data_IF_539616976999
#
_entry.id   IF_539616976999
#
_cell.length_a   1.000
_cell.length_b   1.000
_cell.length_c   1.000
_cell.angle_alpha   90.00
_cell.angle_beta   90.00
_cell.angle_gamma   90.00
#
_symmetry.space_group_name_H-M   'P 1'
#
loop_
_entity.id
_entity.type
_entity.pdbx_description
1 polymer ?
#
# COMPACT_ATOMS: atom_id res chain seq x y z
N UNK A 1 5.29 19.67 -25.22
CA UNK A 1 4.33 19.27 -24.23
C UNK A 1 5.62 17.82 -23.70
N UNK A 2 6.59 18.09 -22.93
CA UNK A 2 7.02 16.66 -22.58
C UNK A 2 6.66 15.75 -22.01
N UNK A 3 6.76 14.72 -22.22
CA UNK A 3 6.48 13.25 -21.62
C UNK A 3 6.94 12.94 -20.31
N UNK A 4 5.98 13.25 -19.16
CA UNK A 4 6.31 13.49 -17.76
C UNK A 4 6.19 11.83 -16.81
N UNK A 5 7.38 11.61 -16.49
CA UNK A 5 7.27 10.50 -15.80
C UNK A 5 7.04 10.98 -13.82
N UNK A 6 5.61 10.03 -13.50
CA UNK A 6 6.11 9.88 -12.26
C UNK A 6 5.50 8.76 -11.85
N UNK A 7 6.48 8.38 -9.94
CA UNK A 7 6.52 7.36 -9.00
C UNK A 7 5.97 7.27 -7.90
N UNK A 8 4.66 6.68 -7.62
CA UNK A 8 4.23 6.87 -6.46
C UNK A 8 4.67 5.15 -5.50
N UNK A 9 5.15 5.34 -4.52
CA UNK A 9 5.17 4.19 -3.64
C UNK A 9 4.04 4.12 -2.32
N UNK A 10 3.13 3.39 -2.46
CA UNK A 10 1.98 2.94 -1.65
C UNK A 10 1.75 1.41 -1.70
N UNK A 11 0.70 1.31 -0.85
CA UNK A 11 0.08 -0.08 -0.68
C UNK A 11 -1.51 0.05 -1.05
N UNK A 12 -1.70 -0.78 -1.74
CA UNK A 12 -2.52 -1.04 -3.28
C UNK A 12 -3.49 -2.20 -3.11
N UNK A 13 -4.91 -1.96 -4.03
CA UNK A 13 -5.62 -3.32 -4.91
C UNK A 13 -5.45 -3.38 -6.02
N UNK A 14 -5.23 -4.68 -6.36
CA UNK A 14 -5.14 -4.90 -7.88
C UNK A 14 -6.20 -5.45 -7.96
N UNK A 15 -6.74 -5.93 -9.40
CA UNK A 15 -7.77 -6.53 -9.93
C UNK A 15 -9.08 -5.51 -9.24
N UNK A 16 -8.88 -4.54 -9.24
CA UNK A 16 -10.74 -3.72 -8.71
C UNK A 16 -11.12 -3.61 -10.10
N UNK A 17 -12.72 -4.31 -9.93
CA UNK A 17 -13.72 -4.08 -10.96
C UNK A 17 -14.12 -2.25 -11.38
N UNK A 18 -14.11 -2.38 -12.63
CA UNK A 18 -14.51 -1.28 -12.79
C UNK A 18 -15.74 -1.25 -14.32
N UNK A 19 -16.34 -0.09 -14.73
CA UNK A 19 -17.75 -0.05 -15.26
C UNK A 19 -17.22 1.30 -15.65
N UNK A 20 -17.00 1.92 -16.73
CA UNK A 20 -17.02 2.90 -17.74
C UNK A 20 -16.20 3.97 -16.76
N UNK A 21 -14.91 3.80 -16.16
CA UNK A 21 -13.87 4.35 -15.25
C UNK A 21 -14.81 4.60 -13.72
N UNK A 22 -15.46 3.61 -13.73
CA UNK A 22 -16.29 3.96 -12.19
C UNK A 22 -15.85 2.77 -11.11
N UNK A 23 -15.36 2.39 -10.47
CA UNK A 23 -15.21 1.53 -9.69
C UNK A 23 -16.70 1.06 -9.39
N UNK A 24 -16.87 -0.39 -9.79
CA UNK A 24 -17.55 -1.48 -8.83
C UNK A 24 -17.60 -2.49 -8.36
N UNK A 25 -16.53 -2.58 -7.60
CA UNK A 25 -15.96 -3.88 -6.90
C UNK A 25 -16.55 -3.90 -5.54
N UNK A 26 -17.34 -4.76 -5.42
CA UNK A 26 -17.79 -4.78 -4.04
C UNK A 26 -17.11 -4.86 -3.00
N UNK A 27 -15.68 -4.94 -2.76
CA UNK A 27 -14.96 -4.72 -1.48
C UNK A 27 -14.83 -3.43 -1.37
N UNK A 28 -15.37 -2.25 -2.21
CA UNK A 28 -15.64 -0.94 -1.90
C UNK A 28 -16.64 -0.75 -0.96
N UNK A 29 -16.87 0.87 -0.19
CA UNK A 29 -18.05 1.36 0.40
C UNK A 29 -18.78 1.98 -0.58
N UNK A 30 -19.94 1.90 -0.56
CA UNK A 30 -20.25 3.12 -2.08
C UNK A 30 -20.73 4.30 -1.19
N UNK A 31 -20.87 4.29 -0.11
CA UNK A 31 -20.64 5.80 0.89
C UNK A 31 -19.29 5.85 1.30
N UNK A 32 -18.69 5.26 0.68
CA UNK A 32 -16.96 5.50 1.80
C UNK A 32 -16.93 6.59 0.72
N UNK A 33 -15.56 7.34 1.56
CA UNK A 33 -14.83 8.55 1.10
C UNK A 33 -14.68 8.94 -1.06
N UNK A 34 -14.48 7.37 -0.77
CA UNK A 34 -14.00 7.59 -2.88
C UNK A 34 -15.21 7.86 -3.84
N UNK A 35 -16.07 7.69 -3.18
CA UNK A 35 -17.71 8.37 -3.97
C UNK A 35 -18.75 9.36 -3.73
N UNK A 36 -18.22 9.93 -2.80
CA UNK A 36 -19.31 11.11 -2.15
C UNK A 36 -18.18 12.32 -2.84
N UNK A 37 -18.87 13.66 -2.99
CA UNK A 37 -18.38 14.71 -3.74
C UNK A 37 -17.63 15.49 -2.67
N UNK A 38 -16.48 15.52 -3.47
CA UNK A 38 -15.30 16.32 -2.37
C UNK A 38 -15.73 17.41 -1.50
N UNK A 39 -16.32 17.84 -1.60
CA UNK A 39 -16.38 19.51 -0.53
C UNK A 39 -17.06 19.15 0.37
N UNK A 40 -17.58 18.11 0.90
CA UNK A 40 -17.91 18.35 2.85
C UNK A 40 -17.80 17.00 3.86
N UNK A 41 -16.84 16.30 3.54
CA UNK A 41 -17.02 15.45 4.42
C UNK A 41 -15.58 14.86 4.99
N UNK A 42 -14.53 15.71 4.49
CA UNK A 42 -13.20 15.42 5.20
C UNK A 42 -11.97 16.29 6.27
N UNK A 43 -12.92 15.94 7.41
CA UNK A 43 -12.66 16.84 8.71
C UNK A 43 -11.23 16.39 9.12
N UNK A 44 -9.97 16.90 9.01
CA UNK A 44 -8.55 16.46 9.30
C UNK A 44 -8.12 16.31 10.68
N UNK A 45 -8.94 17.22 11.49
CA UNK A 45 -8.77 17.39 12.94
C UNK A 45 -9.43 15.76 13.61
N UNK A 46 -10.56 15.33 13.02
CA UNK A 46 -11.24 14.08 13.41
C UNK A 46 -10.57 13.14 13.15
N UNK A 47 -9.77 12.96 12.14
CA UNK A 47 -8.81 11.72 11.52
C UNK A 47 -7.50 11.89 12.49
N UNK A 48 -7.02 13.36 12.61
CA UNK A 48 -6.04 13.49 14.35
C UNK A 48 -6.46 12.56 15.28
N UNK A 49 -7.50 13.16 15.67
CA UNK A 49 -8.08 12.33 16.83
C UNK A 49 -8.06 11.19 16.75
N UNK A 50 -8.57 10.13 16.10
CA UNK A 50 -8.29 9.03 15.52
C UNK A 50 -7.34 8.49 15.57
N UNK A 51 -6.19 9.18 15.15
CA UNK A 51 -4.73 8.77 15.46
C UNK A 51 -4.37 8.64 16.77
N UNK A 52 -4.73 9.89 17.43
CA UNK A 52 -3.87 9.53 18.40
C UNK A 52 -4.89 8.46 19.52
N UNK A 53 -5.92 8.44 19.18
CA UNK A 53 -6.61 7.39 20.35
C UNK A 53 -5.85 5.90 19.36
N UNK A 54 -5.65 5.59 18.57
CA UNK A 54 -4.84 4.01 17.96
C UNK A 54 -3.58 4.58 18.48
N UNK A 55 -3.37 5.59 18.65
CA UNK A 55 -1.51 5.94 19.09
C UNK A 55 -1.53 5.51 20.75
N UNK A 56 -2.51 5.67 21.61
CA UNK A 56 -2.48 5.37 22.62
C UNK A 56 -2.63 4.22 23.11
N UNK A 57 -3.73 3.62 22.52
CA UNK A 57 -3.85 1.73 22.59
C UNK A 57 -2.27 1.10 22.26
N UNK A 58 -1.37 1.96 21.62
CA UNK A 58 -0.14 0.79 20.93
C UNK A 58 1.24 1.91 21.48
N UNK A 59 2.00 1.49 22.52
CA UNK A 59 2.74 1.97 23.13
C UNK A 59 4.59 2.13 22.35
N UNK A 60 4.11 3.48 21.81
CA UNK A 60 5.20 3.79 21.15
C UNK A 60 5.15 3.69 20.11
N UNK A 61 4.38 3.88 18.75
CA UNK A 61 4.14 4.05 17.43
C UNK A 61 4.85 5.07 16.78
N UNK A 62 5.99 4.90 16.56
CA UNK A 62 6.52 6.09 15.45
C UNK A 62 5.67 6.54 14.19
N UNK A 63 5.09 5.52 13.55
CA UNK A 63 4.01 6.21 12.32
C UNK A 63 3.04 6.77 12.40
N UNK A 64 2.54 6.22 13.27
CA UNK A 64 1.31 7.33 14.11
C UNK A 64 1.95 8.88 14.53
N UNK A 65 2.78 8.69 15.29
CA UNK A 65 3.54 9.81 15.80
C UNK A 65 3.72 10.90 14.40
N UNK A 66 4.11 10.30 13.59
CA UNK A 66 4.45 11.22 12.03
C UNK A 66 3.77 11.38 11.43
N UNK A 67 2.69 10.57 11.79
CA UNK A 67 1.45 10.53 10.44
C UNK A 67 0.70 11.97 11.41
N UNK A 68 0.44 12.03 12.36
CA UNK A 68 0.08 12.94 13.12
C UNK A 68 0.83 14.89 13.36
N UNK A 69 2.00 14.33 13.02
CA UNK A 69 2.95 15.60 12.85
C UNK A 69 2.74 16.30 11.58
N UNK A 70 2.99 15.40 10.47
CA UNK A 70 2.21 15.64 9.08
C UNK A 70 1.60 16.23 8.89
N UNK A 71 0.06 15.71 9.47
CA UNK A 71 -1.18 16.15 9.54
C UNK A 71 -1.41 17.55 10.06
N UNK A 72 -0.78 18.13 11.80
CA UNK A 72 -0.54 19.29 12.24
C UNK A 72 -0.03 20.58 11.65
N UNK A 73 1.39 19.71 10.38
CA UNK A 73 2.13 20.97 9.62
C UNK A 73 1.34 21.01 8.21
N UNK A 74 -0.33 20.77 8.03
CA UNK A 74 -1.04 21.35 6.55
C UNK A 74 0.11 20.43 5.93
N UNK A 75 0.68 19.69 6.06
CA UNK A 75 1.02 18.72 5.25
C UNK A 75 -0.10 18.07 4.32
N UNK A 76 0.14 18.30 2.73
CA UNK A 76 -1.16 17.73 1.57
C UNK A 76 -1.32 16.66 2.44
N UNK A 77 -3.27 16.80 3.09
CA UNK A 77 -3.35 15.29 2.97
C UNK A 77 -3.56 14.44 1.96
N UNK A 78 -2.83 14.16 0.91
CA UNK A 78 -3.52 13.41 -0.51
C UNK A 78 -3.21 12.35 -0.16
N UNK A 79 -4.17 11.59 -0.04
CA UNK A 79 -4.70 10.53 -0.49
C UNK A 79 -4.75 10.02 -2.03
N UNK A 80 -3.61 9.94 -2.87
CA UNK A 80 -3.51 10.28 -4.19
C UNK A 80 -4.17 8.71 -4.35
N UNK A 81 -5.87 8.68 -4.33
CA UNK A 81 -6.04 7.27 -4.10
C UNK A 81 -5.88 7.47 -6.41
N UNK A 82 -4.96 6.85 -6.74
CA UNK A 82 -4.96 7.08 -8.14
C UNK A 82 -5.45 5.71 -8.64
N UNK A 83 -6.36 5.98 -9.67
CA UNK A 83 -7.52 5.21 -10.48
C UNK A 83 -6.53 5.40 -11.46
N UNK A 84 -5.35 4.72 -11.97
CA UNK A 84 -4.85 4.66 -13.12
C UNK A 84 -5.37 3.34 -13.78
N UNK A 85 -5.32 3.93 -15.42
CA UNK A 85 -5.58 2.64 -16.07
C UNK A 85 -4.77 1.38 -16.33
N UNK A 86 -4.12 1.67 -15.76
CA UNK A 86 -3.04 0.21 -15.29
C UNK A 86 -3.94 -0.73 -14.51
N UNK A 87 -4.35 -1.29 -15.31
CA UNK A 87 -4.71 -2.67 -14.80
C UNK A 87 -5.88 -2.64 -13.25
N UNK A 88 -6.66 -1.77 -13.40
CA UNK A 88 -7.94 -1.16 -12.24
C UNK A 88 -7.06 -1.98 -11.21
N UNK A 89 -6.49 -0.78 -10.74
CA UNK A 89 -5.38 -0.92 -9.56
C UNK A 89 -5.66 0.59 -8.91
N UNK A 90 -5.90 0.46 -7.39
CA UNK A 90 -5.80 1.59 -6.62
C UNK A 90 -4.69 1.61 -5.89
N UNK A 91 -3.89 2.54 -5.53
CA UNK A 91 -2.81 2.80 -4.27
C UNK A 91 -3.64 3.94 -3.31
N UNK A 92 -2.77 3.57 -1.98
CA UNK A 92 -2.78 4.08 -1.05
C UNK A 92 -1.60 5.35 -0.44
N UNK A 93 -1.42 6.19 -0.58
CA UNK A 93 0.30 6.54 0.23
C UNK A 93 0.00 6.79 1.40
N UNK A 94 0.82 6.62 2.50
CA UNK A 94 1.43 7.04 4.06
C UNK A 94 1.11 8.41 4.07
N UNK A 95 1.15 8.66 4.94
CA UNK A 95 0.62 10.15 5.57
C UNK A 95 1.30 11.24 5.63
N UNK A 96 2.68 10.76 6.28
CA UNK A 96 3.97 11.26 6.02
C UNK A 96 4.83 11.47 5.57
N UNK A 97 4.77 10.52 4.28
CA UNK A 97 5.99 10.33 3.23
C UNK A 97 5.64 10.90 1.91
N UNK A 98 6.01 12.20 1.88
CA UNK A 98 5.83 12.99 0.12
C UNK A 98 6.91 12.42 0.25
N UNK A 99 8.15 11.99 0.33
CA UNK A 99 9.35 11.50 -0.84
C UNK A 99 8.81 9.69 -0.98
N UNK A 100 8.01 9.45 -0.77
CA UNK A 100 6.95 8.25 -1.95
C UNK A 100 6.78 8.66 -2.82
N UNK A 101 6.76 9.93 -3.79
CA UNK A 101 6.69 10.64 -4.67
C UNK A 101 7.42 11.03 -5.55
N UNK A 102 7.79 10.90 -6.78
CA UNK A 102 8.52 10.96 -7.72
C UNK A 102 8.23 12.17 -9.05
N UNK A 103 8.22 13.31 -9.13
CA UNK A 103 7.88 13.83 -10.52
C UNK A 103 9.20 14.50 -11.58
N UNK A 104 8.68 14.10 -12.52
CA UNK A 104 9.38 14.03 -13.51
C UNK A 104 10.93 14.12 -12.97
N UNK A 105 11.79 13.06 -12.42
CA UNK A 105 12.81 12.85 -11.88
C UNK A 105 13.72 12.06 -13.09
N UNK A 106 14.80 12.94 -13.60
CA UNK A 106 16.10 12.13 -15.20
C UNK A 106 16.60 11.23 -14.20
N UNK A 107 16.57 10.86 -13.30
CA UNK A 107 16.71 9.42 -12.48
C UNK A 107 15.90 8.13 -13.04
N UNK A 108 14.57 8.52 -13.03
CA UNK A 108 13.15 8.08 -13.16
C UNK A 108 13.12 8.01 -14.45
N UNK A 109 13.65 8.89 -15.91
CA UNK A 109 13.90 8.36 -16.79
C UNK A 109 15.14 7.43 -17.08
N UNK A 110 15.86 7.75 -17.23
CA UNK A 110 17.09 7.06 -17.16
C UNK A 110 16.79 5.50 -16.98
N UNK A 111 16.37 5.05 -15.88
CA UNK A 111 15.65 4.05 -15.41
C UNK A 111 15.17 3.24 -16.46
N UNK A 112 13.86 3.97 -16.39
CA UNK A 112 12.52 4.07 -17.41
C UNK A 112 13.24 3.33 -18.99
N UNK A 113 14.21 4.10 -19.25
CA UNK A 113 14.92 4.05 -20.72
C UNK A 113 15.57 3.03 -20.54
N UNK A 114 16.37 3.19 -19.67
CA UNK A 114 17.39 1.47 -19.59
C UNK A 114 16.69 0.08 -19.61
N UNK A 115 15.79 0.31 -18.96
CA UNK A 115 14.54 -0.94 -19.11
C UNK A 115 14.11 -0.66 -20.38
N UNK A 116 13.49 -0.09 -20.77
CA UNK A 116 12.97 -0.17 -22.09
C UNK A 116 14.10 -0.91 -23.39
N UNK A 117 15.21 0.21 -23.22
CA UNK A 117 16.42 -0.45 -24.56
C UNK A 117 17.04 -1.92 -24.32
N UNK A 118 16.93 -2.51 -22.97
CA UNK A 118 17.61 -4.19 -22.44
C UNK A 118 16.10 -4.87 -22.52
N UNK A 119 15.14 -4.73 -22.83
CA UNK A 119 14.35 -5.71 -23.29
C UNK A 119 12.83 -4.87 -24.15
N UNK A 120 13.55 -5.63 -25.46
CA UNK A 120 12.38 -5.52 -26.50
C UNK A 120 10.68 -5.40 -26.15
N UNK A 121 10.29 -5.71 -25.72
CA UNK A 121 8.77 -6.01 -24.98
C UNK A 121 8.38 -4.95 -24.13
N UNK A 122 9.29 -3.86 -23.66
CA UNK A 122 8.96 -2.98 -22.20
C UNK A 122 8.85 -1.64 -23.01
N UNK A 123 7.63 -1.40 -22.93
CA UNK A 123 7.22 -0.41 -23.50
C UNK A 123 7.01 0.71 -22.56
N UNK A 124 7.38 2.15 -22.40
CA UNK A 124 7.21 3.47 -21.49
C UNK A 124 6.06 3.42 -21.41
N UNK A 125 4.94 2.91 -20.64
CA UNK A 125 3.50 2.82 -20.58
C UNK A 125 3.52 3.02 -18.18
N UNK A 126 1.98 3.44 -18.54
CA UNK A 126 1.80 3.53 -17.14
C UNK A 126 2.14 1.48 -17.06
N UNK A 127 2.44 1.76 -15.20
CA UNK A 127 2.62 0.26 -15.11
C UNK A 127 2.50 0.28 -13.22
N UNK A 128 2.23 -1.31 -12.66
CA UNK A 128 2.43 -1.06 -11.27
C UNK A 128 2.95 -2.51 -11.39
N UNK A 129 4.08 -2.17 -10.06
CA UNK A 129 5.59 -3.32 -9.58
C UNK A 129 4.89 -3.42 -8.21
N UNK A 130 4.31 -5.03 -8.42
CA UNK A 130 4.29 -5.19 -6.67
C UNK A 130 5.52 -5.74 -5.96
N UNK A 131 5.67 -5.04 -4.62
CA UNK A 131 6.87 -5.49 -3.68
C UNK A 131 6.15 -6.69 -3.07
N UNK A 132 7.44 -7.53 -2.84
CA UNK A 132 7.63 -8.90 -2.36
C UNK A 132 7.64 -8.56 -1.04
N UNK A 133 8.33 -7.42 -0.41
CA UNK A 133 8.94 -7.02 1.17
C UNK A 133 8.22 -5.65 1.18
N UNK A 134 8.66 -5.52 2.61
CA UNK A 134 8.28 -4.24 3.04
C UNK A 134 8.64 -2.87 2.66
N UNK A 135 8.31 -2.10 2.85
CA UNK A 135 9.01 -0.59 2.34
C UNK A 135 9.40 -0.05 3.85
N UNK A 136 10.35 0.76 4.03
CA UNK A 136 10.80 1.09 5.15
C UNK A 136 10.01 2.28 6.12
N UNK A 137 9.85 2.46 6.90
CA UNK A 137 10.58 2.05 8.04
C UNK A 137 9.33 0.38 8.18
N UNK A 138 8.38 0.21 7.57
CA UNK A 138 7.48 -0.80 7.36
C UNK A 138 8.31 -2.63 7.01
N UNK A 139 9.87 -2.64 7.45
CA UNK A 139 10.47 -3.90 7.50
C UNK A 139 9.80 -4.92 8.05
N UNK A 140 8.52 -5.80 7.86
CA UNK A 140 8.32 -6.76 8.59
C UNK A 140 7.02 -6.71 7.53
N UNK A 141 6.62 -8.19 8.49
CA UNK A 141 5.19 -9.39 7.86
C UNK A 141 4.24 -9.45 8.27
N UNK A 142 2.67 -9.43 7.89
CA UNK A 142 1.73 -9.74 8.77
C UNK A 142 0.96 -11.47 7.60
N UNK A 143 -0.11 -12.10 8.74
CA UNK A 143 -0.45 -12.84 8.05
C UNK A 143 -1.62 -11.67 7.27
N UNK A 144 -2.05 -11.93 6.01
CA UNK A 144 -2.67 -10.44 5.40
C UNK A 144 -4.68 -11.40 5.62
N UNK A 145 -5.17 -12.53 6.28
CA UNK A 145 -6.36 -13.05 6.65
C UNK A 145 -6.55 -12.54 7.99
N UNK A 146 -5.78 -12.29 8.95
CA UNK A 146 -6.16 -11.10 10.33
C UNK A 146 -5.34 -9.74 10.68
N UNK A 147 -4.31 -9.18 9.60
CA UNK A 147 -3.73 -8.29 9.62
C UNK A 147 -2.90 -8.55 11.00
N UNK A 148 -2.50 -9.11 11.74
CA UNK A 148 -1.38 -9.95 13.01
C UNK A 148 -0.29 -9.65 11.89
N UNK A 149 0.50 -8.79 12.78
CA UNK A 149 2.04 -8.76 12.74
C UNK A 149 2.97 -10.20 12.91
N UNK A 150 3.89 -10.71 12.37
CA UNK A 150 4.28 -11.70 11.97
C UNK A 150 5.70 -11.47 13.11
N UNK A 151 6.07 -12.76 13.50
CA UNK A 151 7.57 -12.50 14.27
C UNK A 151 8.31 -12.59 13.88
N UNK A 152 9.34 -12.19 13.60
CA UNK A 152 11.10 -12.31 13.38
C UNK A 152 11.20 -13.32 12.40
N UNK A 153 11.02 -14.82 12.77
CA UNK A 153 10.64 -16.01 12.46
C UNK A 153 10.29 -15.66 10.27
N UNK A 154 9.60 -14.52 10.09
CA UNK A 154 8.66 -14.35 8.96
C UNK A 154 9.52 -13.46 8.06
N UNK A 155 10.47 -13.15 8.39
CA UNK A 155 11.87 -12.66 7.60
C UNK A 155 12.37 -14.03 6.81
N UNK A 156 12.83 -15.05 7.89
CA UNK A 156 13.68 -16.11 7.05
C UNK A 156 12.70 -16.78 6.49
N UNK A 157 10.97 -16.79 6.82
CA UNK A 157 10.62 -17.67 5.52
C UNK A 157 10.70 -17.16 4.52
N UNK A 158 10.04 -15.41 4.57
CA UNK A 158 10.15 -14.66 3.19
C UNK A 158 11.07 -14.61 2.27
N UNK A 159 12.20 -15.08 3.04
CA UNK A 159 13.09 -14.91 2.16
C UNK A 159 13.63 -16.35 1.65
N UNK A 160 12.66 -17.81 2.33
CA UNK A 160 13.02 -18.96 1.31
C UNK A 160 12.36 -18.89 0.53
N UNK A 161 11.14 -18.33 0.82
CA UNK A 161 10.14 -18.36 -0.22
C UNK A 161 10.50 -17.50 -1.11
N UNK A 162 10.78 -16.37 -1.47
CA UNK A 162 11.51 -15.43 -2.85
C UNK A 162 12.48 -16.44 -3.40
N UNK A 163 13.55 -17.34 -2.53
CA UNK A 163 14.65 -18.47 -3.20
C UNK A 163 13.73 -19.92 -3.94
N UNK A 164 12.54 -19.61 -3.71
CA UNK A 164 11.69 -20.74 -4.08
C UNK A 164 11.91 -22.38 -3.14
N UNK A 165 12.64 -22.15 -2.14
CA UNK A 165 12.43 -23.30 -1.27
C UNK A 165 11.76 -23.35 -0.26
N UNK A 166 11.36 -24.48 -0.04
CA UNK A 166 10.51 -24.69 1.37
C UNK A 166 10.63 -24.14 2.48
N UNK A 167 9.46 -23.97 3.58
CA UNK A 167 10.06 -23.34 4.73
C UNK A 167 9.78 -24.52 5.94
N UNK A 168 10.59 -24.78 6.71
CA UNK A 168 10.31 -25.59 7.69
C UNK A 168 8.94 -25.38 8.63
N UNK A 169 8.99 -27.07 8.72
CA UNK A 169 7.76 -27.30 9.31
C UNK A 169 7.31 -26.36 10.92
N UNK A 170 8.80 -26.22 11.75
CA UNK A 170 9.09 -25.87 12.74
C UNK A 170 8.21 -24.19 12.32
N UNK A 171 9.01 -23.28 11.65
CA UNK A 171 8.54 -22.13 11.36
C UNK A 171 7.24 -21.78 10.79
N UNK A 172 6.58 -23.02 9.58
CA UNK A 172 5.10 -22.87 9.62
C UNK A 172 4.10 -22.66 10.98
N UNK A 173 4.85 -23.58 11.60
CA UNK A 173 3.74 -23.71 13.00
C UNK A 173 4.02 -22.72 13.54
N UNK A 174 5.21 -22.51 13.94
CA UNK A 174 5.50 -20.90 14.87
C UNK A 174 4.60 -19.81 13.92
N UNK A 175 4.53 -19.51 12.57
CA UNK A 175 3.89 -18.47 11.97
C UNK A 175 2.17 -18.58 12.07
N UNK A 176 1.65 -19.50 11.94
CA UNK A 176 0.51 -20.52 12.12
C UNK A 176 0.10 -20.74 10.71
N UNK A 177 1.03 -21.01 9.79
CA UNK A 177 0.51 -21.67 8.50
C UNK A 177 0.98 -23.36 8.63
N UNK A 178 -0.21 -24.23 7.90
CA UNK A 178 -0.38 -25.20 7.29
C UNK A 178 1.15 -25.59 6.42
N UNK A 179 1.20 -25.26 5.63
CA UNK A 179 2.17 -25.15 4.66
C UNK A 179 2.89 -24.07 3.76
N UNK A 180 3.99 -24.07 3.21
CA UNK A 180 4.52 -23.13 2.65
C UNK A 180 3.87 -22.49 1.46
N UNK A 181 2.69 -22.74 0.89
CA UNK A 181 2.30 -22.34 0.07
C UNK A 181 1.36 -21.53 0.24
N UNK A 182 0.49 -21.84 1.70
CA UNK A 182 -0.74 -21.22 2.31
C UNK A 182 0.59 -19.86 3.14
N UNK A 183 1.39 -20.12 3.50
CA UNK A 183 2.80 -18.74 3.64
C UNK A 183 2.90 -18.15 2.41
N UNK A 184 3.47 -18.82 1.04
CA UNK A 184 3.68 -17.92 0.00
C UNK A 184 2.02 -17.02 0.40
N UNK A 185 1.12 -17.83 0.15
CA UNK A 185 -0.41 -16.53 -0.47
C UNK A 185 -0.40 -15.27 0.60
N UNK A 186 -0.34 -16.12 1.63
CA UNK A 186 -1.00 -15.04 3.21
C UNK A 186 -0.05 -14.26 3.66
N UNK A 187 1.09 -14.84 3.85
CA UNK A 187 2.61 -13.67 4.58
C UNK A 187 3.05 -12.26 3.62
N UNK A 188 2.11 -11.46 3.81
CA UNK A 188 1.86 -10.24 3.03
C UNK A 188 2.76 -8.99 3.83
N UNK A 189 3.55 -8.24 3.15
CA UNK A 189 4.48 -6.90 4.17
C UNK A 189 3.20 -5.84 4.86
N UNK A 190 3.89 -6.00 6.23
CA UNK A 190 2.85 -4.93 7.11
C UNK A 190 2.61 -3.61 6.63
N UNK A 191 1.00 -3.38 6.77
CA UNK A 191 0.65 -2.08 6.04
C UNK A 191 0.80 -1.28 7.43
N UNK A 192 1.01 0.66 7.06
CA UNK A 192 1.15 1.20 8.53
C UNK A 192 0.21 1.62 9.60
N UNK A 193 -0.12 1.71 10.36
CA UNK A 193 -0.54 1.41 11.25
C UNK A 193 -1.64 2.84 11.14
N UNK A 194 -1.23 3.65 10.64
CA UNK A 194 -1.59 5.23 9.97
C UNK A 194 -2.26 5.18 9.03
N UNK A 195 -2.13 4.47 8.03
CA UNK A 195 -2.95 3.72 7.03
C UNK A 195 -3.95 3.24 6.67
N UNK A 196 -4.01 2.11 7.84
CA UNK A 196 -4.94 1.10 8.08
C UNK A 196 -6.26 2.22 8.92
N UNK A 197 -5.96 2.93 9.69
CA UNK A 197 -6.49 4.19 10.57
C UNK A 197 -7.36 5.05 9.69
N UNK A 198 -6.34 5.46 8.36
CA UNK A 198 -6.83 6.64 7.93
C UNK A 198 -8.25 5.77 7.10
N UNK A 199 -7.79 4.99 6.27
CA UNK A 199 -8.95 3.94 5.58
C UNK A 199 -9.99 3.33 5.90
N UNK A 200 -9.93 3.76 7.45
CA UNK A 200 -11.20 2.58 8.65
C UNK A 200 -11.85 4.03 9.04
N UNK A 201 -11.69 5.44 8.79
CA UNK A 201 -11.96 6.49 8.93
C UNK A 201 -12.46 7.13 8.12
N UNK A 202 -12.24 7.09 7.03
CA UNK A 202 -12.78 6.94 5.31
C UNK A 202 -13.71 6.23 4.96
N UNK A 203 -14.28 4.99 6.18
CA UNK A 203 -14.71 3.73 5.49
C UNK A 203 -14.76 3.53 3.73
N UNK A 204 -13.36 3.33 3.46
CA UNK A 204 -13.14 2.77 2.22
C UNK A 204 -13.29 1.72 1.53
N UNK A 205 -13.63 1.11 2.39
CA UNK A 205 -13.71 -0.67 2.08
C UNK A 205 -15.11 -0.94 3.20
N UNK A 206 -15.74 -2.46 2.35
CA UNK A 206 -16.95 -2.72 3.63
C UNK A 206 -16.41 -3.74 4.28
N UNK A 207 -15.49 -3.81 4.67
CA UNK A 207 -14.61 -5.47 5.84
C UNK A 207 -13.01 -4.65 5.77
N UNK A 208 -12.55 -5.21 6.90
CA UNK A 208 -11.09 -4.75 7.48
C UNK A 208 -10.52 -5.42 7.04
N UNK A 209 -11.07 -7.17 6.57
CA UNK A 209 -9.87 -7.63 6.06
C UNK A 209 -9.88 -7.70 4.69
N UNK A 210 -10.17 -6.37 3.76
CA UNK A 210 -9.68 -6.16 2.73
C UNK A 210 -8.60 -5.00 2.31
N UNK A 211 -8.64 -4.62 3.94
CA UNK A 211 -7.30 -3.58 3.63
C UNK A 211 -6.39 -4.51 4.36
N UNK A 212 -6.15 -5.41 4.73
CA UNK A 212 -5.15 -6.59 4.65
C UNK A 212 -4.48 -7.28 3.93
N UNK A 213 -5.64 -7.04 2.47
CA UNK A 213 -5.12 -7.61 1.19
C UNK A 213 -4.39 -6.70 0.77
N UNK A 214 -3.94 -5.52 1.04
CA UNK A 214 -3.50 -4.65 0.28
C UNK A 214 -1.60 -5.32 0.13
N UNK A 215 -1.24 -4.41 -0.94
CA UNK A 215 0.08 -5.22 -1.56
C UNK A 215 1.12 -3.51 -1.16
N UNK A 216 2.44 -3.37 -1.19
CA UNK A 216 3.22 -2.29 -1.33
C UNK A 216 3.83 -2.60 -3.11
N UNK A 217 3.70 -1.71 -3.46
CA UNK A 217 3.46 -1.46 -4.51
C UNK A 217 4.18 -0.07 -5.25
N UNK A 218 5.10 -0.11 -6.35
CA UNK A 218 5.23 1.21 -7.11
C UNK A 218 3.93 1.62 -8.26
N UNK A 219 3.72 2.29 -8.60
CA UNK A 219 2.94 2.80 -9.69
C UNK A 219 4.25 4.01 -10.38
N UNK A 220 3.89 3.57 -11.82
CA UNK A 220 4.85 4.58 -12.65
C UNK A 220 3.93 4.72 -13.84
N UNK A 221 3.92 6.39 -13.69
CA UNK A 221 3.15 6.07 -14.96
C UNK A 221 3.37 7.78 -15.58
N UNK A 222 3.14 8.14 -16.88
CA UNK A 222 3.63 9.08 -18.03
C UNK A 222 2.29 9.97 -18.20
N UNK A 223 2.57 11.30 -18.31
CA UNK A 223 1.85 12.43 -18.68
C UNK A 223 1.78 13.51 -19.15
#
# INVERSE_FOLDING_TARGET
>A
MGTRVNKVLGWGLIDVKTKSEKIIDPRFNKEGFLFEDYEMSFNQLDLIEELKKAKDEKTLDLDLSYSIKALNEKKSCIYDIVHYNCKKTICFASLWNEDHRRHDDPIDYHEECAIAEKNKNYSLKDKVLLLNSGIYPFLSYMDSRTGKKLGDFAFHAKRLINTGQQVDEHTLAVLGFKDTKECKEFMHPVIPDSLIVSLKYLKIFNDDNTIFQLRPMIFTFWR
#
